data_IF_989001264881
#
_entry.id   IF_989001264881
#
_cell.length_a   1.000
_cell.length_b   1.000
_cell.length_c   1.000
_cell.angle_alpha   90.00
_cell.angle_beta   90.00
_cell.angle_gamma   90.00
#
_symmetry.space_group_name_H-M   'P 1'
#
loop_
_entity.id
_entity.type
_entity.pdbx_description
1 polymer ?
#
# COMPACT_ATOMS: atom_id res chain seq x y z
N UNK A 1 -15.89 17.01 8.79
CA UNK A 1 -15.15 16.20 9.62
C UNK A 1 -14.09 15.23 8.95
N UNK A 2 -12.53 15.66 9.18
CA UNK A 2 -11.46 15.45 8.19
C UNK A 2 -11.36 13.97 8.47
N UNK A 3 -11.94 13.83 6.52
CA UNK A 3 -11.69 12.05 6.05
C UNK A 3 -10.84 11.34 6.93
N UNK A 4 -9.57 12.05 7.33
CA UNK A 4 -8.80 10.98 8.29
C UNK A 4 -9.15 10.36 9.86
N UNK A 5 -9.82 11.59 10.42
CA UNK A 5 -10.98 11.18 11.41
C UNK A 5 -11.60 10.45 11.20
N UNK A 6 -12.68 10.16 10.35
CA UNK A 6 -13.56 9.42 9.89
C UNK A 6 -13.11 8.02 9.65
N UNK A 7 -11.50 7.90 9.10
CA UNK A 7 -11.38 6.58 9.13
C UNK A 7 -10.57 6.04 10.15
N UNK A 8 -10.42 6.88 10.78
CA UNK A 8 -9.53 6.28 12.55
C UNK A 8 -10.89 5.71 13.02
N UNK A 9 -12.01 6.56 13.19
CA UNK A 9 -13.11 5.97 13.87
C UNK A 9 -13.68 5.26 13.39
N UNK A 10 -13.62 4.43 11.88
CA UNK A 10 -14.03 3.50 11.21
C UNK A 10 -13.23 2.12 11.91
N UNK A 11 -12.12 2.26 11.56
CA UNK A 11 -10.82 1.46 12.26
C UNK A 11 -10.73 0.95 13.70
N UNK A 12 -11.46 2.35 14.25
CA UNK A 12 -11.73 1.39 15.90
C UNK A 12 -12.65 0.84 16.19
N UNK A 13 -13.95 1.43 15.64
CA UNK A 13 -15.16 0.53 15.68
C UNK A 13 -15.36 -1.19 15.04
N UNK A 14 -14.36 -0.53 14.09
CA UNK A 14 -14.07 -2.49 13.34
C UNK A 14 -13.75 -3.11 14.71
N UNK A 15 -12.42 -2.82 14.90
CA UNK A 15 -11.63 -3.41 15.91
C UNK A 15 -12.12 -3.45 16.89
N UNK A 16 -13.02 -3.26 17.49
CA UNK A 16 -14.33 -3.04 18.88
C UNK A 16 -15.29 -3.87 18.52
N UNK A 17 -15.71 -4.21 17.44
CA UNK A 17 -16.65 -5.28 17.06
C UNK A 17 -16.20 -6.57 16.93
N UNK A 18 -15.36 -6.93 16.39
CA UNK A 18 -14.50 -8.07 15.80
C UNK A 18 -14.24 -8.27 17.82
N UNK A 19 -13.82 -7.94 18.62
CA UNK A 19 -13.27 -8.04 19.98
C UNK A 19 -14.55 -8.68 20.61
N UNK A 20 -16.13 -7.80 20.40
CA UNK A 20 -17.34 -7.95 21.21
C UNK A 20 -17.67 -8.89 20.76
N UNK A 21 -17.53 -9.58 19.19
CA UNK A 21 -17.63 -10.94 18.84
C UNK A 21 -17.21 -11.73 19.45
N UNK A 22 -15.78 -12.14 19.49
CA UNK A 22 -14.73 -12.68 19.89
C UNK A 22 -15.28 -13.31 21.18
N UNK A 23 -15.36 -12.17 21.90
CA UNK A 23 -15.85 -12.28 24.10
C UNK A 23 -17.14 -12.81 23.59
N UNK A 24 -18.03 -12.52 22.82
CA UNK A 24 -19.40 -13.70 22.98
C UNK A 24 -19.21 -14.38 22.58
N UNK A 25 -18.79 -15.38 21.17
CA UNK A 25 -18.23 -16.19 21.14
C UNK A 25 -17.88 -17.40 21.93
N UNK A 26 -17.12 -16.46 22.87
CA UNK A 26 -16.15 -17.21 24.00
C UNK A 26 -17.56 -17.75 25.23
N UNK A 27 -18.00 -16.64 25.05
CA UNK A 27 -19.02 -16.66 26.15
C UNK A 27 -20.07 -17.34 25.74
N UNK A 28 -20.87 -17.68 24.84
CA UNK A 28 -21.74 -18.80 24.47
C UNK A 28 -21.27 -19.61 24.35
N UNK A 29 -20.04 -20.04 23.98
CA UNK A 29 -18.71 -21.45 24.56
C UNK A 29 -19.04 -21.92 25.22
N UNK A 30 -18.46 -21.04 26.25
CA UNK A 30 -18.40 -21.49 27.30
C UNK A 30 -20.12 -21.89 28.47
N UNK A 31 -21.29 -20.95 28.29
CA UNK A 31 -22.81 -21.27 28.28
C UNK A 31 -22.91 -22.66 28.04
N UNK A 32 -23.20 -22.78 26.40
CA UNK A 32 -23.31 -24.37 26.30
C UNK A 32 -22.61 -25.67 26.93
N UNK A 33 -21.44 -25.12 26.72
CA UNK A 33 -20.39 -25.85 28.01
C UNK A 33 -20.77 -26.46 29.25
N UNK A 34 -21.23 -25.41 30.04
CA UNK A 34 -22.19 -25.43 31.49
C UNK A 34 -23.37 -26.22 31.56
N UNK A 35 -23.92 -26.08 30.56
CA UNK A 35 -25.30 -26.49 29.93
C UNK A 35 -25.21 -27.65 29.98
N UNK A 36 -24.05 -28.87 29.57
CA UNK A 36 -24.01 -30.17 29.13
C UNK A 36 -24.38 -30.78 28.26
N UNK A 37 -24.46 -30.03 26.91
CA UNK A 37 -24.97 -30.39 25.81
C UNK A 37 -24.13 -31.65 24.97
N UNK A 38 -23.50 -31.30 25.11
CA UNK A 38 -22.61 -32.34 25.10
C UNK A 38 -22.50 -33.82 26.00
N UNK A 39 -23.17 -33.87 27.19
CA UNK A 39 -22.82 -35.05 27.98
C UNK A 39 -24.51 -35.60 27.95
N UNK A 40 -25.09 -35.54 27.26
CA UNK A 40 -26.40 -35.70 26.45
C UNK A 40 -26.91 -36.47 25.31
N UNK A 41 -26.17 -37.48 25.00
CA UNK A 41 -26.07 -37.87 23.48
C UNK A 41 -25.60 -39.88 23.91
N UNK A 42 -26.08 -40.53 24.90
CA UNK A 42 -26.48 -42.28 24.32
C UNK A 42 -25.41 -43.00 25.55
N UNK A 43 -25.42 -43.45 26.37
CA UNK A 43 -25.28 -45.03 26.44
C UNK A 43 -24.13 -45.23 26.59
N UNK A 44 -23.52 -45.71 28.05
CA UNK A 44 -22.75 -46.56 28.62
C UNK A 44 -21.38 -47.32 27.63
N UNK A 45 -20.61 -46.73 27.43
CA UNK A 45 -19.18 -46.96 27.18
C UNK A 45 -17.90 -46.18 27.04
N UNK A 46 -17.14 -47.12 27.89
CA UNK A 46 -16.09 -46.61 28.15
C UNK A 46 -15.20 -45.72 26.90
N UNK A 47 -15.56 -45.20 26.15
CA UNK A 47 -14.55 -44.51 25.01
C UNK A 47 -14.78 -43.08 25.10
N UNK A 48 -13.91 -42.28 25.69
CA UNK A 48 -13.78 -40.94 25.69
C UNK A 48 -13.38 -40.26 24.93
N UNK A 49 -14.47 -39.39 24.00
CA UNK A 49 -14.69 -38.31 23.49
C UNK A 49 -13.72 -38.31 22.51
N UNK A 50 -13.72 -38.75 21.44
CA UNK A 50 -12.90 -38.56 20.29
C UNK A 50 -13.79 -37.99 19.18
N UNK A 51 -13.27 -36.69 19.41
CA UNK A 51 -13.38 -35.80 18.09
C UNK A 51 -12.21 -35.83 16.79
N UNK A 52 -12.90 -36.43 15.93
CA UNK A 52 -12.49 -37.18 14.21
C UNK A 52 -13.00 -35.71 13.57
N UNK A 53 -11.66 -35.16 12.91
CA UNK A 53 -11.81 -34.49 11.87
C UNK A 53 -11.32 -34.71 10.55
N UNK A 54 -11.47 -34.76 9.87
CA UNK A 54 -10.78 -34.69 7.97
C UNK A 54 -10.79 -34.02 7.23
N UNK A 55 -9.42 -33.49 7.11
CA UNK A 55 -9.17 -32.43 6.47
C UNK A 55 -8.10 -32.49 5.26
N UNK A 56 -8.58 -33.00 4.12
CA UNK A 56 -7.64 -32.49 3.40
C UNK A 56 -6.84 -34.31 3.04
N UNK A 57 -7.53 -35.44 3.22
CA UNK A 57 -6.90 -36.78 3.94
C UNK A 57 -6.00 -36.90 4.97
N UNK A 58 -5.77 -36.07 5.79
CA UNK A 58 -4.78 -36.18 6.89
C UNK A 58 -6.08 -36.14 8.04
N UNK A 59 -6.17 -37.02 8.80
CA UNK A 59 -7.64 -37.86 9.95
C UNK A 59 -6.82 -37.18 10.80
N UNK A 60 -7.51 -35.94 11.99
CA UNK A 60 -7.10 -35.71 12.97
C UNK A 60 -8.15 -36.12 14.11
N UNK A 61 -7.80 -36.96 15.19
CA UNK A 61 -8.54 -37.36 15.84
C UNK A 61 -7.92 -36.66 17.47
N UNK A 62 -8.26 -36.09 17.86
CA UNK A 62 -8.31 -35.43 19.30
C UNK A 62 -8.91 -36.24 20.50
N UNK A 63 -8.00 -36.58 21.49
CA UNK A 63 -8.59 -37.99 22.08
C UNK A 63 -8.35 -36.39 23.76
N UNK A 64 -9.34 -36.70 24.49
CA UNK A 64 -9.43 -35.66 25.73
C UNK A 64 -9.39 -33.91 25.74
N UNK A 65 -9.61 -33.59 24.35
CA UNK A 65 -9.82 -32.17 24.15
C UNK A 65 -10.99 -31.25 25.41
N UNK A 66 -10.40 -30.49 26.08
CA UNK A 66 -11.27 -30.77 26.89
C UNK A 66 -12.00 -29.40 26.04
N UNK A 67 -13.14 -29.08 26.17
CA UNK A 67 -13.95 -28.04 24.80
C UNK A 67 -13.52 -26.74 24.83
N UNK A 68 -12.86 -25.98 25.64
CA UNK A 68 -12.06 -24.92 26.31
C UNK A 68 -11.01 -24.86 24.53
N UNK A 69 -10.31 -25.58 24.57
CA UNK A 69 -9.31 -26.01 23.70
C UNK A 69 -9.82 -25.70 22.13
N UNK A 70 -10.64 -26.33 21.49
CA UNK A 70 -11.93 -25.97 20.44
C UNK A 70 -12.06 -24.69 20.07
N UNK A 71 -12.72 -23.41 21.06
CA UNK A 71 -13.17 -22.60 21.20
C UNK A 71 -11.62 -21.27 21.14
N UNK A 72 -10.21 -21.92 21.71
CA UNK A 72 -9.27 -21.80 21.64
C UNK A 72 -8.35 -21.33 20.32
N UNK A 73 -8.43 -22.61 19.78
CA UNK A 73 -8.00 -22.99 18.54
C UNK A 73 -8.55 -21.98 17.35
N UNK A 74 -10.10 -21.87 17.77
CA UNK A 74 -10.75 -21.29 16.73
C UNK A 74 -10.28 -19.78 16.57
N UNK A 75 -10.31 -19.27 17.99
CA UNK A 75 -10.04 -17.59 18.12
C UNK A 75 -8.86 -17.55 17.69
N UNK A 76 -7.65 -18.44 17.59
CA UNK A 76 -6.42 -18.22 17.70
C UNK A 76 -6.49 -18.24 15.87
N UNK A 77 -7.33 -19.18 14.80
CA UNK A 77 -7.19 -18.98 13.20
C UNK A 77 -8.02 -17.44 13.29
N UNK A 78 -8.99 -17.03 13.65
CA UNK A 78 -9.31 -16.11 13.16
C UNK A 78 -8.39 -14.72 13.60
N UNK A 79 -7.75 -14.91 14.60
CA UNK A 79 -6.58 -13.63 14.91
C UNK A 79 -5.43 -13.91 14.00
N UNK A 80 -5.07 -15.12 13.45
CA UNK A 80 -4.13 -15.29 12.08
C UNK A 80 -4.99 -14.92 11.10
N UNK A 81 -5.45 -15.49 10.69
CA UNK A 81 -6.22 -15.12 9.47
C UNK A 81 -6.18 -13.47 9.24
N UNK A 82 -6.93 -12.68 10.23
CA UNK A 82 -6.74 -11.22 10.36
C UNK A 82 -5.51 -10.49 10.21
N UNK A 83 -4.43 -11.52 10.87
CA UNK A 83 -3.43 -11.06 10.70
C UNK A 83 -2.61 -11.29 9.01
N UNK A 84 -3.06 -12.22 8.65
CA UNK A 84 -2.86 -11.96 6.74
C UNK A 84 -3.57 -11.76 6.24
N UNK A 85 -5.11 -11.22 6.49
CA UNK A 85 -5.41 -10.56 5.85
C UNK A 85 -4.83 -9.25 5.25
N UNK A 86 -4.08 -8.42 6.34
CA UNK A 86 -4.05 -6.92 6.39
C UNK A 86 -4.94 -6.29 6.73
N UNK A 87 -4.94 -5.12 7.12
CA UNK A 87 -5.64 -4.22 7.76
C UNK A 87 -6.82 -3.75 6.74
N UNK A 88 -8.19 -3.38 7.21
CA UNK A 88 -9.07 -2.66 6.38
C UNK A 88 -8.22 -1.70 5.26
N UNK A 89 -8.50 -1.76 4.45
CA UNK A 89 -7.99 -1.01 3.18
C UNK A 89 -9.59 -0.13 2.79
N UNK A 90 -9.27 1.39 3.15
CA UNK A 90 -10.48 2.19 2.83
C UNK A 90 -9.73 3.18 1.36
N UNK A 91 -11.03 2.70 0.60
CA UNK A 91 -11.24 3.11 -0.47
C UNK A 91 -11.72 4.63 -0.71
N UNK A 92 -10.92 5.38 -0.31
CA UNK A 92 -11.52 7.10 -0.79
C UNK A 92 -11.85 7.15 -2.37
N UNK A 93 -13.19 7.04 -2.54
CA UNK A 93 -13.23 8.00 -3.74
C UNK A 93 -13.08 9.38 -3.41
N UNK A 94 -12.51 10.33 -4.48
CA UNK A 94 -12.12 12.10 -4.19
C UNK A 94 -13.70 12.45 -5.27
N UNK A 95 -14.60 13.03 -4.67
CA UNK A 95 -15.52 12.88 -5.74
C UNK A 95 -15.10 14.28 -6.69
N UNK A 96 -13.89 14.78 -6.58
CA UNK A 96 -13.78 16.04 -7.78
C UNK A 96 -12.58 16.24 -9.05
N UNK A 97 -12.50 14.86 -9.02
CA UNK A 97 -11.77 14.44 -10.56
C UNK A 97 -11.88 13.41 -10.98
N UNK A 98 -12.69 13.13 -11.70
CA UNK A 98 -13.13 12.14 -12.63
C UNK A 98 -12.46 11.19 -12.77
N UNK A 99 -13.12 10.67 -11.88
CA UNK A 99 -12.61 8.63 -12.27
C UNK A 99 -11.25 8.17 -11.86
N UNK A 100 -10.31 8.87 -11.24
CA UNK A 100 -9.09 8.54 -11.34
C UNK A 100 -8.94 8.13 -9.34
N UNK A 101 -9.41 6.54 -9.20
CA UNK A 101 -8.94 5.94 -7.91
C UNK A 101 -7.62 5.97 -7.73
N UNK A 102 -7.34 7.11 -6.63
CA UNK A 102 -5.73 6.65 -6.33
C UNK A 102 -6.04 6.12 -5.31
N UNK A 103 -5.62 4.81 -4.66
CA UNK A 103 -5.19 3.93 -3.89
C UNK A 103 -4.03 4.23 -3.32
N UNK A 104 -4.32 5.25 -1.87
CA UNK A 104 -3.04 5.40 -1.00
C UNK A 104 -2.59 4.49 -0.39
N UNK A 105 -1.84 3.36 -1.01
CA UNK A 105 -1.52 2.21 -0.26
C UNK A 105 -0.46 2.41 0.92
N UNK A 106 -0.62 2.29 1.91
CA UNK A 106 -0.21 1.83 3.27
C UNK A 106 1.34 1.50 3.22
N UNK A 107 1.79 0.78 2.44
CA UNK A 107 2.54 -0.36 2.11
C UNK A 107 3.46 0.40 1.19
N UNK A 108 3.70 1.12 0.55
CA UNK A 108 4.58 2.36 0.17
C UNK A 108 5.84 2.90 0.40
N UNK A 109 4.88 3.35 1.67
CA UNK A 109 5.93 4.40 2.61
C UNK A 109 6.63 3.07 3.82
N UNK A 110 6.35 2.26 4.07
CA UNK A 110 6.69 1.12 4.77
C UNK A 110 7.76 0.53 3.90
N UNK A 111 7.43 0.38 2.74
CA UNK A 111 8.68 -0.26 1.42
C UNK A 111 10.36 0.76 1.12
N UNK A 112 9.69 2.02 1.15
CA UNK A 112 10.65 2.91 1.34
C UNK A 112 11.13 3.00 2.36
N UNK A 113 10.63 3.04 3.41
CA UNK A 113 11.59 3.10 4.76
C UNK A 113 12.38 1.40 5.29
N UNK A 114 11.84 0.52 4.72
CA UNK A 114 12.33 -0.82 4.55
C UNK A 114 13.57 -0.84 3.59
N UNK A 115 13.89 -0.46 2.73
CA UNK A 115 14.72 0.11 1.32
C UNK A 115 15.86 0.68 2.36
N UNK A 116 15.38 1.64 3.31
CA UNK A 116 16.43 2.69 3.79
C UNK A 116 16.94 1.91 4.79
N UNK A 117 16.07 1.48 5.46
CA UNK A 117 17.08 0.54 6.37
C UNK A 117 18.15 -0.76 6.64
N UNK A 118 17.39 -1.35 5.14
CA UNK A 118 18.61 -2.27 4.61
C UNK A 118 19.48 -1.90 3.97
N UNK A 119 19.57 -0.85 3.29
CA UNK A 119 20.82 -0.15 2.83
C UNK A 119 21.65 0.35 4.23
N UNK A 120 20.82 0.50 5.41
CA UNK A 120 21.99 0.96 6.57
C UNK A 120 22.57 -0.30 6.80
N UNK A 121 21.92 -1.13 7.10
CA UNK A 121 22.24 -2.58 7.98
C UNK A 121 23.56 -3.07 6.70
N UNK A 122 23.50 -3.10 5.58
CA UNK A 122 24.12 -3.30 4.16
C UNK A 122 25.80 -2.73 4.86
N UNK A 123 25.52 -0.88 4.96
CA UNK A 123 26.36 -0.36 5.35
C UNK A 123 27.54 -0.22 6.45
N UNK A 124 26.52 -0.99 7.48
CA UNK A 124 27.50 -1.06 8.95
C UNK A 124 27.75 -2.73 8.44
N UNK A 125 28.01 -3.55 7.46
CA UNK A 125 27.82 -4.27 7.72
C UNK A 125 29.48 -4.66 6.39
N UNK A 126 29.59 -3.28 5.66
CA UNK A 126 30.73 -2.96 4.73
C UNK A 126 30.54 -3.06 3.55
N UNK A 127 29.23 -3.70 3.30
CA UNK A 127 28.89 -4.20 1.97
C UNK A 127 28.17 -2.53 1.01
N UNK A 128 29.19 -1.74 0.66
CA UNK A 128 29.14 -0.47 0.40
C UNK A 128 28.20 -0.38 -0.98
N UNK A 129 28.31 -1.53 -1.95
CA UNK A 129 27.73 -1.64 -3.41
C UNK A 129 26.14 -2.23 -2.79
N UNK A 130 26.33 -2.76 -1.90
CA UNK A 130 24.66 -3.86 -2.04
C UNK A 130 23.83 -2.24 -1.14
N UNK A 131 23.96 -1.11 -0.19
CA UNK A 131 23.74 -0.12 0.49
C UNK A 131 23.36 0.71 -0.62
N UNK A 132 24.02 1.35 -1.42
CA UNK A 132 24.06 2.24 -2.72
C UNK A 132 22.63 1.35 -3.31
N UNK A 133 22.90 -0.09 -3.95
CA UNK A 133 21.98 -0.29 -5.06
C UNK A 133 20.26 -0.40 -4.19
N UNK A 134 20.44 -0.31 -3.02
CA UNK A 134 19.06 -0.31 -1.43
C UNK A 134 18.56 0.57 -1.13
N UNK A 135 19.34 1.48 -1.37
CA UNK A 135 18.90 2.76 -1.49
C UNK A 135 18.25 3.73 -2.98
N UNK A 136 19.35 3.19 -3.77
CA UNK A 136 18.90 3.40 -5.32
C UNK A 136 17.02 2.97 -5.32
N UNK A 137 16.80 1.52 -4.87
CA UNK A 137 15.55 1.38 -5.11
C UNK A 137 14.67 2.08 -4.65
N UNK A 138 14.92 2.55 -3.07
CA UNK A 138 13.59 3.17 -2.08
C UNK A 138 13.89 4.74 -3.11
N UNK A 139 14.78 5.38 -3.94
CA UNK A 139 14.81 6.61 -4.52
C UNK A 139 13.44 6.06 -5.55
N UNK A 140 13.40 4.96 -6.31
CA UNK A 140 13.09 4.79 -7.61
C UNK A 140 11.16 5.02 -6.72
N UNK A 141 11.16 4.24 -5.93
CA UNK A 141 9.72 4.34 -5.37
C UNK A 141 9.36 5.62 -5.09
N UNK A 142 10.18 6.27 -4.92
CA UNK A 142 10.14 7.92 -4.46
C UNK A 142 10.06 9.21 -5.64
N UNK A 143 10.58 8.64 -6.63
CA UNK A 143 10.48 9.11 -8.29
C UNK A 143 9.05 9.77 -8.55
N UNK A 144 7.97 8.48 -8.33
CA UNK A 144 6.29 9.24 -8.57
C UNK A 144 6.02 10.31 -7.81
N UNK A 145 6.53 10.59 -6.75
CA UNK A 145 5.91 11.62 -5.25
C UNK A 145 6.29 12.96 -5.62
N UNK A 146 7.53 12.79 -6.18
CA UNK A 146 8.28 14.15 -6.69
C UNK A 146 8.02 14.30 -8.00
N UNK A 147 7.43 13.53 -8.80
CA UNK A 147 7.22 14.34 -10.19
C UNK A 147 5.42 14.89 -9.71
N UNK A 148 5.05 14.18 -9.19
CA UNK A 148 3.46 14.76 -8.82
C UNK A 148 3.55 16.29 -7.90
N UNK A 149 4.09 16.24 -7.03
CA UNK A 149 4.61 16.87 -6.15
C UNK A 149 4.88 18.31 -7.31
N UNK A 150 6.28 18.42 -8.20
CA UNK A 150 6.28 18.77 -9.36
C UNK A 150 5.30 19.79 -10.05
N UNK A 151 4.78 18.78 -10.04
CA UNK A 151 2.83 19.06 -10.95
C UNK A 151 2.34 20.03 -10.01
N UNK A 152 2.09 19.22 -9.41
CA UNK A 152 0.88 20.11 -8.11
C UNK A 152 1.40 21.70 -8.01
N UNK A 153 2.93 21.66 -7.68
CA UNK A 153 3.45 22.90 -7.58
C UNK A 153 3.22 23.93 -8.93
N UNK A 154 4.07 23.17 -10.18
CA UNK A 154 3.47 23.93 -11.19
C UNK A 154 2.16 24.32 -11.67
N UNK A 155 1.30 23.85 -11.09
CA UNK A 155 -0.55 24.42 -11.03
C UNK A 155 -0.52 25.37 -10.33
N UNK A 156 -0.27 25.03 -8.88
CA UNK A 156 -0.43 26.01 -7.69
C UNK A 156 0.59 27.57 -7.92
N UNK A 157 1.35 27.51 -7.97
CA UNK A 157 2.88 28.10 -8.00
C UNK A 157 3.68 28.14 -8.98
N UNK A 158 3.13 28.37 -10.50
CA UNK A 158 4.30 28.60 -11.63
C UNK A 158 5.53 28.68 -11.34
N UNK A 159 6.37 30.09 -10.76
CA UNK A 159 7.20 30.63 -10.39
C UNK A 159 8.23 30.02 -9.38
N UNK A 160 7.91 28.31 -8.76
CA UNK A 160 8.45 28.09 -7.97
C UNK A 160 9.97 27.21 -8.01
N UNK A 161 10.69 27.30 -7.70
CA UNK A 161 12.05 27.26 -8.15
C UNK A 161 12.34 25.58 -7.39
N UNK A 162 11.33 25.13 -6.63
CA UNK A 162 11.34 24.10 -6.50
C UNK A 162 10.69 22.59 -7.01
N UNK A 163 9.57 23.60 -7.90
CA UNK A 163 9.23 22.73 -9.03
C UNK A 163 10.07 22.05 -9.90
N UNK A 164 11.22 22.72 -10.04
CA UNK A 164 12.11 22.44 -10.82
C UNK A 164 12.86 21.08 -10.60
N UNK A 165 13.48 21.47 -9.38
CA UNK A 165 14.33 20.43 -8.13
C UNK A 165 13.43 19.10 -8.19
N UNK A 166 12.47 19.54 -8.27
CA UNK A 166 11.79 17.97 -7.90
C UNK A 166 11.49 17.06 -9.22
N UNK A 167 11.59 17.93 -10.35
CA UNK A 167 11.16 17.18 -11.31
C UNK A 167 12.38 16.71 -12.39
N UNK A 168 13.49 17.34 -12.20
CA UNK A 168 14.77 17.00 -11.87
C UNK A 168 15.36 16.00 -11.11
N UNK A 169 14.67 15.83 -10.18
CA UNK A 169 15.12 14.77 -9.00
C UNK A 169 14.39 13.80 -9.65
N UNK A 170 13.19 13.89 -10.10
CA UNK A 170 12.36 12.15 -10.43
C UNK A 170 13.11 11.94 -12.00
N UNK A 171 13.54 12.55 -13.04
CA UNK A 171 14.11 12.47 -14.10
C UNK A 171 15.62 11.80 -13.63
N UNK A 172 16.63 12.26 -12.62
CA UNK A 172 17.51 11.32 -12.61
C UNK A 172 17.41 10.14 -12.22
N UNK A 173 16.45 9.81 -11.26
CA UNK A 173 16.05 8.70 -10.25
C UNK A 173 15.54 7.46 -11.98
N UNK A 174 14.65 8.06 -12.64
CA UNK A 174 14.04 7.43 -13.66
C UNK A 174 14.21 8.49 -14.98
N UNK A 175 15.05 8.43 -15.80
CA UNK A 175 15.54 8.91 -17.17
C UNK A 175 14.29 8.83 -18.38
N UNK A 176 13.95 7.25 -18.60
CA UNK A 176 13.19 6.63 -19.64
C UNK A 176 11.87 6.92 -18.50
N UNK A 177 11.15 7.42 -17.93
CA UNK A 177 9.87 7.39 -17.53
C UNK A 177 9.74 9.04 -18.83
N UNK A 178 8.29 8.30 -19.43
CA UNK A 178 8.11 9.55 -20.45
C UNK A 178 6.80 10.96 -19.54
N UNK A 179 6.52 10.32 -18.11
CA UNK A 179 5.53 11.45 -17.64
C UNK A 179 7.06 12.28 -16.52
N UNK A 180 7.98 11.87 -16.34
CA UNK A 180 8.68 12.77 -15.60
C UNK A 180 9.12 13.72 -16.24
N UNK A 181 9.81 13.89 -17.59
CA UNK A 181 10.41 14.22 -18.73
C UNK A 181 9.12 15.33 -19.30
N UNK A 182 8.13 14.76 -19.40
CA UNK A 182 6.57 15.67 -19.93
C UNK A 182 6.70 16.48 -18.50
N UNK A 183 6.94 16.20 -17.26
CA UNK A 183 6.56 17.24 -16.12
C UNK A 183 7.80 18.34 -16.04
N UNK A 184 9.26 17.82 -16.01
CA UNK A 184 10.07 18.49 -16.32
C UNK A 184 10.36 19.86 -17.80
N UNK A 185 9.64 19.37 -19.13
CA UNK A 185 9.85 19.41 -19.86
C UNK A 185 8.56 21.15 -19.30
N UNK A 186 7.27 20.88 -18.75
CA UNK A 186 6.49 21.86 -18.50
C UNK A 186 6.94 22.92 -17.80
N UNK A 187 7.46 22.46 -16.44
CA UNK A 187 8.84 23.32 -15.92
C UNK A 187 9.54 24.36 -16.21
N UNK A 188 10.19 23.74 -16.96
CA UNK A 188 10.87 24.32 -17.79
C UNK A 188 10.31 25.59 -19.04
N UNK A 189 9.07 25.09 -19.55
CA UNK A 189 8.85 25.79 -20.79
C UNK A 189 8.08 27.13 -19.78
N UNK A 190 7.58 26.67 -18.37
CA UNK A 190 7.05 28.02 -17.78
C UNK A 190 7.50 29.19 -16.86
N UNK A 191 9.36 28.18 -16.85
CA UNK A 191 10.33 29.67 -16.49
C UNK A 191 10.77 29.80 -17.66
N UNK A 192 10.53 29.99 -18.79
CA UNK A 192 10.78 30.64 -20.00
C UNK A 192 12.23 29.87 -20.43
N UNK A 193 12.60 28.86 -20.37
CA UNK A 193 13.20 27.98 -20.72
C UNK A 193 12.94 27.33 -21.97
N UNK A 194 12.39 28.08 -22.90
CA UNK A 194 11.55 27.13 -23.86
C UNK A 194 12.19 26.08 -24.43
N UNK A 195 13.81 26.16 -24.98
CA UNK A 195 14.29 25.58 -25.90
C UNK A 195 15.06 24.53 -25.10
N UNK A 196 15.43 24.51 -24.30
CA UNK A 196 15.16 23.02 -23.24
C UNK A 196 14.14 22.16 -23.10
N UNK A 197 12.78 22.97 -22.79
CA UNK A 197 11.98 22.53 -22.93
C UNK A 197 11.06 21.62 -23.74
N UNK A 198 11.35 22.46 -25.12
CA UNK A 198 11.43 21.46 -25.87
C UNK A 198 12.11 20.38 -26.50
N UNK A 199 13.53 20.83 -25.94
CA UNK A 199 14.53 19.24 -25.95
C UNK A 199 14.05 18.14 -25.09
N UNK A 200 13.50 18.75 -23.79
CA UNK A 200 13.57 17.38 -23.12
C UNK A 200 12.05 16.35 -23.55
N UNK A 201 11.17 17.29 -23.79
CA UNK A 201 9.74 17.23 -24.60
C UNK A 201 9.71 16.47 -25.64
N UNK A 202 10.80 16.44 -26.41
CA UNK A 202 11.25 15.66 -27.58
C UNK A 202 11.96 13.97 -26.91
N UNK A 203 12.39 14.27 -25.89
CA UNK A 203 13.07 12.83 -25.62
C UNK A 203 11.57 12.54 -24.96
N UNK A 204 10.79 12.57 -24.09
CA UNK A 204 9.58 12.27 -23.67
C UNK A 204 8.73 11.23 -24.99
N UNK A 205 8.78 12.16 -26.32
CA UNK A 205 7.71 11.86 -27.17
C UNK A 205 8.99 10.76 -28.00
N UNK A 206 10.19 10.27 -28.01
CA UNK A 206 10.83 9.23 -28.26
C UNK A 206 10.26 8.17 -27.66
N UNK A 207 10.03 8.23 -26.64
CA UNK A 207 9.26 7.31 -25.96
C UNK A 207 8.17 6.60 -25.81
N UNK A 208 7.05 7.82 -25.53
CA UNK A 208 5.87 7.77 -25.85
C UNK A 208 5.02 8.74 -26.86
N UNK A 209 4.75 8.22 -28.07
CA UNK A 209 3.56 9.40 -28.49
C UNK A 209 2.72 10.26 -28.48
N UNK A 210 2.05 10.30 -27.31
CA UNK A 210 1.29 11.06 -27.15
C UNK A 210 1.78 12.65 -26.87
N UNK A 211 2.66 12.74 -27.04
CA UNK A 211 3.17 14.67 -26.83
C UNK A 211 3.37 15.09 -27.96
N UNK A 212 3.62 14.29 -29.07
CA UNK A 212 3.64 14.68 -30.87
C UNK A 212 2.56 15.98 -31.06
N UNK A 213 1.48 16.16 -30.72
CA UNK A 213 0.87 17.44 -31.10
C UNK A 213 1.26 18.68 -29.51
N UNK A 214 1.64 18.21 -28.91
CA UNK A 214 2.56 19.39 -27.55
C UNK A 214 3.42 19.81 -28.19
N UNK A 215 4.45 19.32 -29.09
CA UNK A 215 5.74 19.36 -29.04
C UNK A 215 5.26 19.89 -30.38
N UNK A 216 4.47 19.73 -31.29
CA UNK A 216 4.50 20.59 -32.47
C UNK A 216 4.15 22.24 -32.45
N UNK A 217 2.87 22.21 -30.95
CA UNK A 217 2.70 23.39 -30.54
C UNK A 217 3.31 24.25 -30.36
N UNK A 218 4.16 23.80 -29.31
CA UNK A 218 5.33 24.22 -28.68
C UNK A 218 6.54 24.82 -29.69
N UNK A 219 6.56 24.41 -30.47
CA UNK A 219 8.04 24.66 -31.52
C UNK A 219 7.33 25.43 -32.24
N UNK A 220 5.79 25.77 -32.88
CA UNK A 220 5.73 26.90 -33.81
C UNK A 220 5.63 28.23 -32.37
N UNK A 221 5.57 27.75 -31.36
CA UNK A 221 5.61 29.70 -30.51
C UNK A 221 7.19 29.89 -30.02
N UNK A 222 7.84 29.00 -30.28
CA UNK A 222 9.09 29.79 -30.72
C UNK A 222 10.11 30.00 -32.12
N UNK A 223 9.42 29.44 -32.87
CA UNK A 223 9.94 29.48 -33.94
C UNK A 223 9.59 31.03 -34.60
N UNK A 224 8.61 31.66 -34.36
CA UNK A 224 7.71 33.19 -34.07
C UNK A 224 8.69 34.32 -33.71
N UNK A 225 9.73 34.23 -33.19
CA UNK A 225 10.26 35.51 -32.35
C UNK A 225 11.97 35.07 -33.00
#
# INVERSE_FOLDING_TARGET
MDNQIVFIIYLTVFRLAIVTAGITSIFLGYKLFVRGVFTGTGGNTEEGQNVSAEIAGAKFTLRNAAPGTCFALFGAIVIAVMFMTGGPEGTFEVPETGGAKTTLRGDEATRIQSHVELALQQLKRGASNQANLSAYKGLQLLAPQLNDYAWVLLKTSPEAPLAGLLAESAVDINPHDPNFLHTLSEVQFYNGEKKEAIKTLTKAQAIHPAFTDQLARWRSQVDVK
#
